data_IF_094705235592
#
_entry.id   IF_094705235592
#
_cell.length_a   1.000
_cell.length_b   1.000
_cell.length_c   1.000
_cell.angle_alpha   90.00
_cell.angle_beta   90.00
_cell.angle_gamma   90.00
#
_symmetry.space_group_name_H-M   'P 1'
#
loop_
_entity.id
_entity.type
_entity.pdbx_description
1 polymer ?
#
# COMPACT_ATOMS: atom_id res chain seq x y z
N UNK A 1 31.73 -12.54 13.01
CA UNK A 1 29.80 -13.10 12.52
C UNK A 1 29.26 -12.96 11.58
N UNK A 2 29.14 -11.51 10.95
CA UNK A 2 28.58 -11.12 9.85
C UNK A 2 29.04 -11.69 8.01
N UNK A 3 30.82 -11.53 8.61
CA UNK A 3 31.98 -11.89 7.56
C UNK A 3 31.81 -13.40 7.70
N UNK A 4 31.77 -14.10 8.79
CA UNK A 4 31.57 -15.92 8.57
C UNK A 4 30.70 -16.32 7.89
N UNK A 5 29.30 -15.68 8.16
CA UNK A 5 28.04 -16.05 7.51
C UNK A 5 28.33 -15.68 6.48
N UNK A 6 28.57 -14.50 5.77
CA UNK A 6 28.83 -14.31 3.97
C UNK A 6 29.94 -14.84 3.87
N UNK A 7 31.00 -15.59 4.32
CA UNK A 7 31.77 -16.34 3.48
C UNK A 7 30.77 -17.99 3.20
N UNK A 8 30.45 -18.21 4.58
CA UNK A 8 29.42 -19.64 4.47
C UNK A 8 28.10 -19.40 3.18
N UNK A 9 27.66 -18.44 2.79
CA UNK A 9 26.45 -18.24 2.04
C UNK A 9 27.17 -18.13 0.49
N UNK A 10 28.81 -17.47 0.73
CA UNK A 10 29.46 -17.53 -0.87
C UNK A 10 29.67 -18.76 -0.99
N UNK A 11 30.07 -19.99 0.22
CA UNK A 11 30.64 -21.24 -0.62
C UNK A 11 29.55 -21.81 -1.15
N UNK A 12 28.47 -21.55 -0.70
CA UNK A 12 27.48 -22.71 -0.35
C UNK A 12 26.16 -22.36 -1.60
N UNK A 13 25.77 -21.19 -2.26
CA UNK A 13 25.45 -20.42 -2.98
C UNK A 13 26.05 -19.88 -3.80
N UNK A 14 25.37 -20.21 -4.67
CA UNK A 14 26.05 -19.96 -5.94
C UNK A 14 25.48 -18.09 -6.19
N UNK A 15 26.49 -17.41 -6.07
CA UNK A 15 26.20 -15.81 -6.89
C UNK A 15 26.46 -16.22 -7.92
N UNK A 16 25.73 -15.59 -8.87
CA UNK A 16 25.50 -15.35 -10.13
C UNK A 16 26.30 -13.89 -10.37
N UNK A 17 26.86 -13.57 -11.17
CA UNK A 17 27.11 -12.49 -11.79
C UNK A 17 26.60 -11.72 -12.46
N UNK A 18 25.12 -12.30 -13.14
CA UNK A 18 24.10 -11.55 -13.73
C UNK A 18 23.93 -10.61 -12.97
N UNK A 19 23.55 -9.26 -13.22
CA UNK A 19 22.73 -7.85 -12.43
C UNK A 19 21.14 -8.41 -12.70
N UNK A 20 21.02 -8.31 -10.97
CA UNK A 20 19.37 -8.65 -11.18
C UNK A 20 18.77 -7.96 -11.76
N UNK A 21 17.23 -8.65 -12.53
CA UNK A 21 16.56 -8.18 -12.69
C UNK A 21 15.77 -6.69 -12.41
N UNK A 22 16.36 -5.70 -13.80
CA UNK A 22 15.71 -4.52 -12.98
C UNK A 22 13.85 -4.16 -13.52
N UNK A 23 13.33 -4.22 -12.76
CA UNK A 23 11.79 -4.13 -12.48
C UNK A 23 11.96 -2.47 -12.39
N UNK A 24 10.91 -2.03 -13.91
CA UNK A 24 10.99 -0.80 -13.87
C UNK A 24 9.63 -0.61 -12.89
N UNK A 25 9.15 0.49 -12.66
CA UNK A 25 7.51 0.70 -12.51
C UNK A 25 7.53 1.60 -13.52
N UNK A 26 6.21 1.06 -13.59
CA UNK A 26 5.25 2.19 -15.30
C UNK A 26 5.04 3.47 -15.01
N UNK A 27 5.27 4.88 -14.86
CA UNK A 27 4.23 5.51 -14.74
C UNK A 27 2.76 5.74 -15.98
N UNK A 28 1.74 5.67 -15.28
CA UNK A 28 0.79 5.79 -15.19
C UNK A 28 -0.02 6.82 -15.99
N UNK A 29 -0.19 6.95 -17.20
CA UNK A 29 -0.67 8.19 -18.27
C UNK A 29 -2.23 8.32 -18.26
N UNK A 30 -2.89 8.29 -17.01
CA UNK A 30 -4.19 8.48 -16.42
C UNK A 30 -4.87 6.83 -16.63
N UNK A 31 -6.22 6.93 -16.65
CA UNK A 31 -7.02 5.34 -16.02
C UNK A 31 -7.03 4.76 -17.02
N UNK A 32 -6.57 3.57 -16.79
CA UNK A 32 -6.16 2.02 -17.65
C UNK A 32 -7.21 0.92 -17.11
N UNK A 33 -7.96 0.07 -17.64
CA UNK A 33 -8.94 -1.06 -17.11
C UNK A 33 -8.19 -2.16 -17.54
N UNK A 34 -7.53 -3.32 -16.68
CA UNK A 34 -7.47 -4.69 -17.25
C UNK A 34 -8.68 -5.62 -17.01
N UNK A 35 -9.40 -5.99 -17.50
CA UNK A 35 -10.73 -7.19 -17.17
C UNK A 35 -9.85 -8.25 -16.82
N UNK A 36 -9.44 -9.35 -16.07
CA UNK A 36 -9.06 -10.58 -15.91
C UNK A 36 -10.31 -11.57 -16.06
N UNK A 37 -10.60 -12.79 -16.29
CA UNK A 37 -11.38 -13.48 -16.25
C UNK A 37 -10.55 -14.75 -15.30
N UNK A 38 -11.68 -15.02 -13.93
CA UNK A 38 -10.88 -16.33 -13.58
C UNK A 38 -12.27 -17.05 -13.26
N UNK A 39 -11.76 -18.60 -12.64
CA UNK A 39 -12.60 -19.55 -12.72
C UNK A 39 -13.32 -19.53 -10.82
N UNK A 40 -14.16 -18.47 -10.42
CA UNK A 40 -14.76 -18.21 -9.30
C UNK A 40 -16.09 -17.56 -9.20
N UNK A 41 -17.18 -17.79 -8.63
CA UNK A 41 -18.48 -17.36 -8.31
C UNK A 41 -17.93 -15.97 -7.88
N UNK A 42 -17.25 -15.23 -6.92
CA UNK A 42 -16.81 -13.96 -6.81
C UNK A 42 -16.76 -13.14 -7.78
N UNK A 43 -16.78 -12.26 -7.74
CA UNK A 43 -16.63 -10.85 -8.39
C UNK A 43 -14.79 -10.16 -7.48
N UNK A 44 -13.91 -9.81 -8.35
CA UNK A 44 -13.05 -8.95 -7.00
C UNK A 44 -12.94 -7.60 -8.29
N UNK A 45 -12.21 -6.28 -7.64
CA UNK A 45 -11.77 -5.19 -8.16
C UNK A 45 -10.47 -4.80 -7.07
N UNK A 46 -9.90 -4.39 -8.28
CA UNK A 46 -8.56 -3.68 -7.34
C UNK A 46 -8.25 -2.31 -7.81
N UNK A 47 -8.62 -1.26 -7.08
CA UNK A 47 -8.33 -0.08 -7.74
C UNK A 47 -7.19 0.81 -7.35
N UNK A 48 -6.06 0.69 -8.13
CA UNK A 48 -4.55 1.28 -7.76
C UNK A 48 -4.73 2.94 -8.39
N UNK A 49 -4.34 3.83 -7.44
CA UNK A 49 -4.47 5.46 -7.54
C UNK A 49 -3.01 5.10 -7.46
N UNK A 50 -1.97 5.54 -8.45
CA UNK A 50 -0.28 5.91 -8.34
C UNK A 50 -0.27 7.09 -8.15
N UNK A 51 1.43 7.20 -6.65
CA UNK A 51 1.29 8.93 -6.46
C UNK A 51 2.32 9.48 -8.14
N UNK A 52 2.20 10.66 -8.59
CA UNK A 52 2.31 11.39 -9.30
C UNK A 52 4.15 11.62 -9.66
N UNK A 53 4.83 11.51 -7.96
CA UNK A 53 5.99 11.06 -8.68
C UNK A 53 6.53 10.50 -7.46
N UNK A 54 7.52 9.76 -7.70
CA UNK A 54 8.82 9.39 -6.87
C UNK A 54 9.14 9.92 -6.07
N UNK A 55 9.04 10.29 -4.83
CA UNK A 55 9.30 11.12 -3.46
C UNK A 55 8.71 10.44 -2.09
N UNK A 56 9.82 11.08 -1.46
CA UNK A 56 9.69 10.78 0.29
C UNK A 56 8.62 11.39 0.56
N UNK A 57 8.44 12.51 0.29
CA UNK A 57 6.87 13.43 0.43
C UNK A 57 5.24 13.36 0.11
N UNK A 58 5.46 12.35 -1.45
CA UNK A 58 4.35 12.13 -1.49
C UNK A 58 4.19 10.69 -1.22
N UNK A 59 4.73 9.67 -0.58
CA UNK A 59 5.30 8.31 -0.21
C UNK A 59 4.35 8.81 1.17
N UNK A 60 4.72 9.96 2.46
CA UNK A 60 4.26 9.87 3.06
C UNK A 60 2.80 10.65 2.85
N UNK A 61 2.77 11.41 2.12
CA UNK A 61 1.32 11.75 1.57
C UNK A 61 0.16 10.70 1.48
N UNK A 62 0.38 9.78 0.73
CA UNK A 62 -0.23 8.77 0.23
C UNK A 62 -0.32 7.93 1.28
N UNK A 63 0.72 7.15 2.10
CA UNK A 63 0.45 6.86 3.37
C UNK A 63 -0.89 7.63 4.77
N UNK A 64 -0.68 8.98 4.60
CA UNK A 64 -1.65 9.49 5.57
C UNK A 64 -2.80 9.55 5.09
N UNK A 65 -2.70 9.72 3.74
CA UNK A 65 -4.03 9.86 3.02
C UNK A 65 -4.79 8.15 3.01
N UNK A 66 -4.27 7.20 3.10
CA UNK A 66 -4.72 5.89 3.20
C UNK A 66 -4.80 5.92 4.74
N UNK A 67 -4.42 6.01 5.21
CA UNK A 67 -4.80 6.22 7.19
C UNK A 67 -5.83 6.63 7.10
N UNK A 68 -6.31 7.74 6.48
CA UNK A 68 -7.24 8.57 7.28
C UNK A 68 -8.67 8.19 5.98
N UNK A 69 -8.67 7.70 4.83
CA UNK A 69 -9.51 7.16 4.40
C UNK A 69 -9.90 5.41 4.38
N UNK A 70 -9.32 5.28 4.89
CA UNK A 70 -8.94 3.43 5.17
C UNK A 70 -10.87 2.88 5.77
N UNK A 71 -10.28 3.52 7.61
CA UNK A 71 -11.83 3.42 8.28
C UNK A 71 -12.68 3.60 7.36
N UNK A 72 -13.22 4.44 6.93
CA UNK A 72 -14.62 4.65 6.24
C UNK A 72 -14.67 4.32 5.03
N UNK A 73 -13.61 3.82 4.07
CA UNK A 73 -13.90 2.86 3.04
C UNK A 73 -14.36 1.38 3.65
N UNK A 74 -13.77 0.69 4.77
CA UNK A 74 -14.24 -0.17 5.09
C UNK A 74 -15.77 -0.50 5.91
N UNK A 75 -16.45 0.89 6.67
CA UNK A 75 -17.16 1.08 7.09
C UNK A 75 -18.45 0.78 6.10
N UNK A 76 -18.15 2.16 5.12
CA UNK A 76 -18.86 2.03 3.95
C UNK A 76 -19.88 1.17 2.68
N UNK A 77 -18.42 0.73 2.54
CA UNK A 77 -18.22 -0.44 1.32
C UNK A 77 -18.66 -1.89 2.15
N UNK A 78 -18.11 -2.07 3.36
CA UNK A 78 -18.24 -3.46 4.00
C UNK A 78 -19.69 -3.50 4.72
N UNK A 79 -19.68 -2.57 5.42
CA UNK A 79 -21.08 -2.53 7.06
C UNK A 79 -21.83 -1.95 6.26
N UNK A 80 -21.48 -0.84 5.84
CA UNK A 80 -23.28 -0.07 5.58
C UNK A 80 -23.72 -0.47 4.09
N UNK A 81 -23.08 -1.22 3.11
CA UNK A 81 -23.60 -1.32 1.44
C UNK A 81 -23.42 -3.01 1.53
N UNK A 82 -22.71 -3.38 2.25
CA UNK A 82 -22.40 -4.94 2.44
C UNK A 82 -22.23 -5.71 1.00
N UNK A 83 -21.12 -4.74 0.44
CA UNK A 83 -20.85 -5.36 -1.01
C UNK A 83 -20.04 -6.40 -1.21
N UNK A 84 -18.86 -6.95 0.19
CA UNK A 84 -18.46 -7.69 0.04
C UNK A 84 -17.62 -7.91 1.23
N UNK A 85 -16.97 -9.29 1.86
CA UNK A 85 -16.39 -10.03 2.67
C UNK A 85 -14.61 -9.36 2.85
N UNK A 86 -14.01 -9.04 1.39
CA UNK A 86 -12.66 -8.14 1.69
C UNK A 86 -12.84 -7.15 1.33
N UNK A 87 -12.57 -6.24 1.98
CA UNK A 87 -12.39 -4.68 1.71
C UNK A 87 -11.57 -4.22 2.29
N UNK A 88 -10.91 -3.72 1.42
CA UNK A 88 -9.90 -2.64 2.25
C UNK A 88 -8.87 -1.41 1.17
N UNK A 89 -8.22 -0.53 2.27
CA UNK A 89 -7.44 0.68 1.33
C UNK A 89 -6.45 0.17 1.70
N UNK A 90 -5.37 0.02 1.27
CA UNK A 90 -4.25 0.13 1.63
C UNK A 90 -3.19 0.69 0.68
N UNK A 91 -1.96 1.08 1.74
CA UNK A 91 -1.03 2.10 1.12
C UNK A 91 0.05 1.10 0.21
N UNK A 92 0.66 1.00 -1.25
CA UNK A 92 1.07 0.22 -1.97
C UNK A 92 2.15 1.11 -2.48
N UNK A 93 2.95 0.17 -1.94
CA UNK A 93 4.58 1.15 -3.03
C UNK A 93 5.18 -0.15 -4.07
N UNK A 94 5.80 0.29 -5.08
CA UNK A 94 5.39 -0.24 -5.62
C UNK A 94 7.13 0.28 -5.91
N UNK A 95 8.57 -0.34 -5.38
CA UNK A 95 10.05 0.09 -5.40
C UNK A 95 9.84 1.17 -4.43
N UNK A 96 9.62 2.76 -5.51
CA UNK A 96 10.19 3.69 -4.57
C UNK A 96 8.67 4.78 -5.07
N UNK A 97 7.84 4.05 -5.59
CA UNK A 97 6.86 4.94 -6.05
C UNK A 97 5.53 4.39 -5.24
N UNK A 98 5.26 5.33 -4.12
CA UNK A 98 3.58 5.15 -3.91
C UNK A 98 2.55 5.01 -4.78
N UNK A 99 1.42 4.75 -3.26
CA UNK A 99 -0.02 5.27 -4.16
C UNK A 99 -1.26 4.30 -3.32
N UNK A 100 -2.46 4.87 -3.47
CA UNK A 100 -3.53 3.80 -2.81
C UNK A 100 -4.07 2.26 -3.61
N UNK A 101 -4.21 1.04 -3.04
CA UNK A 101 -5.04 0.24 -3.93
C UNK A 101 -6.01 0.19 -3.29
N UNK A 102 -7.20 -0.09 -3.30
CA UNK A 102 -8.66 -0.27 -2.98
C UNK A 102 -9.29 -1.50 -3.22
N UNK A 103 -9.54 -2.28 -2.68
CA UNK A 103 -9.86 -3.49 -3.10
C UNK A 103 -10.43 -4.20 -2.16
N UNK A 104 -11.64 -4.47 -3.18
CA UNK A 104 -13.02 -5.58 -2.86
C UNK A 104 -12.68 -7.11 -3.60
N UNK A 105 -13.34 -7.66 -2.59
CA UNK A 105 -14.13 -9.11 -3.34
C UNK A 105 -15.53 -9.39 -3.09
N UNK A 106 -16.39 -9.78 -3.88
CA UNK A 106 -18.10 -9.34 -3.34
C UNK A 106 -18.44 -10.68 -4.22
N UNK A 107 -19.24 -11.61 -3.32
CA UNK A 107 -19.79 -12.46 -3.99
C UNK A 107 -21.44 -11.91 -4.63
N UNK A 108 -21.97 -10.30 -4.32
CA UNK A 108 -23.32 -9.98 -4.62
C UNK A 108 -23.14 -9.09 -5.67
N UNK A 109 -21.63 -8.40 -6.12
CA UNK A 109 -21.49 -7.04 -7.00
C UNK A 109 -20.41 -7.11 -7.81
N UNK A 110 -21.04 -6.94 -9.29
CA UNK A 110 -20.05 -7.42 -10.40
C UNK A 110 -18.76 -6.63 -10.06
N UNK A 111 -17.78 -6.26 -11.01
CA UNK A 111 -16.43 -5.02 -11.12
C UNK A 111 -16.86 -3.89 -11.16
N UNK A 112 -18.09 -3.93 -12.38
CA UNK A 112 -18.39 -2.17 -12.45
C UNK A 112 -18.99 -1.76 -11.11
N UNK A 113 -19.88 -2.31 -10.92
CA UNK A 113 -20.81 -1.67 -9.75
C UNK A 113 -19.30 -1.60 -8.60
N UNK A 114 -18.32 -2.59 -8.21
CA UNK A 114 -18.04 -2.15 -7.43
C UNK A 114 -16.75 -0.92 -7.81
N UNK A 115 -16.28 -0.81 -8.74
CA UNK A 115 -15.29 0.25 -9.49
C UNK A 115 -16.29 1.45 -8.82
N UNK A 116 -17.84 1.66 -9.36
CA UNK A 116 -18.39 2.91 -9.09
C UNK A 116 -18.41 3.09 -7.79
N UNK A 117 -18.77 2.13 -6.99
CA UNK A 117 -18.82 2.56 -5.54
C UNK A 117 -17.57 3.05 -4.82
N UNK A 118 -17.06 2.69 -5.41
CA UNK A 118 -15.25 3.07 -5.30
C UNK A 118 -14.79 4.70 -5.15
N UNK A 119 -15.46 4.78 -6.63
CA UNK A 119 -15.06 6.41 -7.23
C UNK A 119 -16.30 7.50 -6.44
N UNK A 120 -17.52 6.44 -5.97
CA UNK A 120 -18.53 7.35 -5.64
C UNK A 120 -18.11 7.57 -4.04
N UNK A 121 -17.24 7.14 -3.24
CA UNK A 121 -16.83 7.07 -2.12
C UNK A 121 -15.54 7.87 -1.81
N UNK A 122 -15.09 7.81 -3.31
CA UNK A 122 -13.28 8.77 -3.34
C UNK A 122 -13.95 10.13 -3.42
N UNK A 123 -14.97 10.63 -4.08
CA UNK A 123 -15.48 11.28 -4.31
C UNK A 123 -16.29 12.52 -2.65
N UNK A 124 -17.24 11.45 -1.80
CA UNK A 124 -17.32 11.79 -0.77
C UNK A 124 -16.28 12.17 0.15
N UNK A 125 -15.36 11.26 0.29
CA UNK A 125 -14.28 11.55 0.85
C UNK A 125 -13.35 13.05 0.43
N UNK A 126 -13.59 13.55 -0.51
CA UNK A 126 -12.27 14.72 -0.58
C UNK A 126 -13.73 15.91 -0.18
N UNK A 127 -14.41 15.72 0.38
CA UNK A 127 -15.34 16.61 0.70
C UNK A 127 -15.28 16.15 2.36
N UNK A 128 -14.70 14.91 2.69
CA UNK A 128 -15.09 15.07 4.00
C UNK A 128 -13.57 15.44 4.36
N UNK A 129 -12.60 15.36 3.87
CA UNK A 129 -10.82 15.91 4.31
C UNK A 129 -10.96 17.31 4.02
N UNK A 130 -12.07 17.81 3.01
CA UNK A 130 -11.79 19.20 2.53
C UNK A 130 -12.41 19.71 4.56
N UNK A 131 -13.12 19.36 4.83
CA UNK A 131 -13.61 19.95 6.42
C UNK A 131 -13.28 19.08 7.46
N UNK A 132 -12.27 18.70 7.11
CA UNK A 132 -11.60 18.46 8.67
C UNK A 132 -10.88 19.14 9.48
N UNK A 133 -10.42 19.37 10.46
CA UNK A 133 -10.62 20.37 11.44
C UNK A 133 -8.86 20.33 11.86
N UNK A 134 -7.80 20.97 11.96
CA UNK A 134 -6.36 21.03 11.91
C UNK A 134 -6.47 20.19 13.10
N UNK A 135 -7.06 20.18 14.18
CA UNK A 135 -7.02 19.33 15.36
C UNK A 135 -7.15 17.84 15.27
N UNK A 136 -8.23 17.38 13.89
CA UNK A 136 -8.38 16.22 13.87
C UNK A 136 -7.29 15.80 13.12
N UNK A 137 -7.00 16.46 12.16
CA UNK A 137 -6.02 16.57 11.71
C UNK A 137 -4.13 15.97 12.27
N UNK A 138 -4.16 16.77 13.05
CA UNK A 138 -3.06 16.65 13.94
C UNK A 138 -2.97 15.58 14.39
N UNK A 139 -4.02 14.88 15.30
CA UNK A 139 -4.82 13.91 15.81
C UNK A 139 -4.17 12.40 15.18
N UNK A 140 -4.66 12.17 13.72
CA UNK A 140 -4.75 11.68 12.95
C UNK A 140 -3.17 11.24 12.29
N UNK A 141 -2.13 12.69 12.52
CA UNK A 141 -0.98 12.32 12.11
C UNK A 141 -0.12 12.08 12.91
N UNK A 142 -0.21 12.48 14.14
CA UNK A 142 -0.10 11.78 16.06
C UNK A 142 -0.18 10.15 15.49
N UNK A 143 -1.32 9.89 15.54
CA UNK A 143 -1.19 8.76 15.64
C UNK A 143 -0.82 7.69 14.64
N UNK A 144 -0.58 8.18 13.25
CA UNK A 144 0.23 7.32 12.62
C UNK A 144 1.52 7.47 12.84
N UNK A 145 2.34 8.72 12.78
CA UNK A 145 3.41 8.56 13.17
C UNK A 145 3.76 7.67 14.71
N UNK A 146 3.11 7.76 15.36
CA UNK A 146 3.35 6.63 16.88
C UNK A 146 3.23 5.14 16.33
N UNK A 147 2.34 4.69 15.19
CA UNK A 147 2.39 3.50 14.35
C UNK A 147 3.48 3.17 14.02
N UNK A 148 4.04 4.11 12.99
CA UNK A 148 5.01 4.08 11.77
C UNK A 148 6.77 3.78 13.12
N UNK A 149 6.51 4.50 14.50
CA UNK A 149 7.40 4.42 14.93
C UNK A 149 7.59 3.48 15.79
N UNK A 150 6.71 2.71 16.01
CA UNK A 150 6.45 1.56 16.81
C UNK A 150 7.44 0.61 16.72
N UNK A 151 8.37 -0.21 17.84
CA UNK A 151 8.93 -0.62 17.91
C UNK A 151 8.56 -2.61 17.35
N UNK A 152 9.24 -2.95 16.69
CA UNK A 152 9.26 -4.29 16.29
C UNK A 152 9.11 -5.08 17.54
N UNK A 153 7.85 -6.23 17.23
CA UNK A 153 7.80 -6.81 17.87
C UNK A 153 8.16 -8.24 18.51
N UNK A 154 8.45 -8.80 16.94
CA UNK A 154 9.12 -9.99 16.95
C UNK A 154 10.37 -9.73 15.94
N UNK A 155 10.67 -10.95 15.64
CA UNK A 155 12.21 -10.83 14.63
C UNK A 155 11.24 -11.31 13.40
N UNK A 156 10.55 -12.03 13.01
CA UNK A 156 9.70 -11.72 11.49
C UNK A 156 9.29 -10.25 11.29
N UNK A 157 8.46 -9.80 12.25
CA UNK A 157 8.10 -8.22 11.83
C UNK A 157 9.64 -7.32 11.25
N UNK A 158 10.62 -7.25 12.21
CA UNK A 158 11.68 -6.85 11.79
C UNK A 158 12.27 -7.29 10.39
N UNK A 159 12.20 -8.30 10.83
CA UNK A 159 12.85 -9.34 9.23
C UNK A 159 12.25 -8.51 8.02
N UNK A 160 11.06 -8.28 7.84
CA UNK A 160 9.44 -7.79 6.51
C UNK A 160 9.97 -6.61 6.26
N UNK A 161 10.47 -5.78 7.60
CA UNK A 161 10.48 -4.11 7.18
C UNK A 161 12.65 -4.22 6.58
N UNK A 162 13.00 -4.88 6.75
CA UNK A 162 14.16 -5.28 6.55
C UNK A 162 14.62 -5.21 4.86
N UNK A 163 13.52 -6.17 4.80
CA UNK A 163 13.73 -7.06 3.42
C UNK A 163 12.84 -5.93 2.06
N UNK A 164 11.91 -5.42 3.16
CA UNK A 164 11.34 -4.36 2.18
C UNK A 164 11.97 -2.73 1.99
N UNK A 165 13.10 -2.47 2.64
CA UNK A 165 13.95 -1.88 3.19
C UNK A 165 14.97 -2.26 1.51
N UNK A 166 15.39 -3.13 1.85
CA UNK A 166 16.28 -4.00 0.56
C UNK A 166 15.88 -3.95 -0.11
N UNK A 167 14.50 -4.44 -1.02
CA UNK A 167 13.64 -4.56 -2.22
C UNK A 167 13.37 -3.08 -2.92
N UNK A 168 13.40 -1.81 -2.16
CA UNK A 168 13.41 -0.53 -2.34
C UNK A 168 14.51 -0.27 -2.45
N UNK A 169 15.96 -0.74 -2.36
CA UNK A 169 17.23 0.02 -2.97
C UNK A 169 18.02 0.27 -0.93
N UNK A 170 16.81 0.62 -0.31
CA UNK A 170 17.49 1.57 1.03
C UNK A 170 18.32 0.19 1.67
N UNK A 171 19.21 0.87 2.11
CA UNK A 171 20.17 0.53 2.82
C UNK A 171 20.63 0.50 4.75
N UNK A 172 19.27 1.96 4.50
CA UNK A 172 19.81 2.55 6.12
C UNK A 172 19.08 2.15 7.31
N UNK A 173 17.82 1.44 6.75
CA UNK A 173 16.78 0.69 7.51
C UNK A 173 15.72 1.30 8.27
N UNK A 174 16.00 2.42 7.82
CA UNK A 174 14.92 3.65 8.70
C UNK A 174 14.20 4.01 7.75
N UNK A 175 13.20 3.66 6.97
CA UNK A 175 12.97 4.08 5.65
C UNK A 175 11.18 4.68 6.67
N UNK A 176 10.92 3.79 7.64
CA UNK A 176 9.88 4.72 8.37
C UNK A 176 9.69 5.72 9.58
N UNK A 177 11.23 6.16 9.77
CA UNK A 177 11.37 7.77 11.05
C UNK A 177 11.56 8.46 9.40
N UNK A 178 11.79 8.09 8.76
CA UNK A 178 11.81 9.04 7.62
C UNK A 178 10.52 9.60 6.70
N UNK A 179 9.31 8.75 7.03
CA UNK A 179 8.16 9.45 6.61
C UNK A 179 7.48 9.96 7.97
#
# INVERSE_FOLDING_TARGET
RVDELAGLLKRHVRISDVAPASTMVIELEGASSMPLGIDHDDASMVLYVQDEQSSFENRARSTLLTHLVAPGFFSSLRTEQQLGYVVSAVNTQLRNRGGISFVIQSPVAGPDILRDRTLAFMTAQEWVLSEMSDEEFSANKGGLIAKLTQRDKNLSQRSKRYWADLDRGVTTFDSNMQL
#
